data_IF_106284271542
#
_entry.id   IF_106284271542
#
_cell.length_a   1.000
_cell.length_b   1.000
_cell.length_c   1.000
_cell.angle_alpha   90.00
_cell.angle_beta   90.00
_cell.angle_gamma   90.00
#
_symmetry.space_group_name_H-M   'P 1'
#
loop_
_entity.id
_entity.type
_entity.pdbx_description
1 polymer ?
#
# COMPACT_ATOMS: atom_id res chain seq x y z
N UNK A 1 -0.26 20.68 18.15
CA UNK A 1 -1.35 20.56 17.17
C UNK A 1 -0.06 19.44 15.91
N UNK A 2 -0.80 18.39 15.79
CA UNK A 2 -0.19 17.46 14.18
C UNK A 2 -0.33 18.38 13.32
N UNK A 3 1.24 18.14 12.54
CA UNK A 3 1.71 18.84 11.16
C UNK A 3 0.33 18.66 10.15
N UNK A 4 0.38 19.28 9.68
CA UNK A 4 -0.90 18.84 8.32
C UNK A 4 -0.30 18.60 7.06
N UNK A 5 1.32 18.41 7.29
CA UNK A 5 1.88 17.77 5.92
C UNK A 5 3.17 16.92 6.64
N UNK A 6 3.76 16.27 6.10
CA UNK A 6 4.74 15.36 5.75
C UNK A 6 5.84 15.50 4.69
N UNK A 7 7.45 16.66 4.85
CA UNK A 7 8.24 16.57 3.79
C UNK A 7 8.92 15.24 4.37
N UNK A 8 9.53 15.31 2.83
CA UNK A 8 10.46 14.14 2.47
C UNK A 8 11.13 14.65 1.62
N UNK A 9 12.73 14.44 1.04
CA UNK A 9 13.63 14.78 0.34
C UNK A 9 13.66 15.90 -0.90
N UNK A 10 12.37 14.70 -1.37
CA UNK A 10 11.86 15.11 -2.93
C UNK A 10 10.48 15.99 -3.02
N UNK A 11 9.93 15.59 -1.96
CA UNK A 11 8.29 16.12 -2.06
C UNK A 11 7.85 16.29 -1.04
N UNK A 12 6.27 17.18 -0.73
CA UNK A 12 5.82 17.10 0.36
C UNK A 12 4.73 16.85 0.33
N UNK A 13 4.19 15.98 1.51
CA UNK A 13 2.86 15.85 1.39
C UNK A 13 1.95 16.16 2.37
N UNK A 14 0.69 16.49 1.96
CA UNK A 14 -0.35 17.32 2.45
C UNK A 14 -1.15 16.46 3.04
N UNK A 15 -1.50 16.12 3.90
CA UNK A 15 -2.85 14.89 4.56
C UNK A 15 -3.78 15.81 5.27
N UNK A 16 -4.40 17.22 6.02
CA UNK A 16 -4.92 17.11 6.79
C UNK A 16 -6.43 17.21 6.06
N UNK A 17 -6.72 16.71 4.60
CA UNK A 17 -7.96 16.33 4.10
C UNK A 17 -8.08 14.80 4.19
N UNK A 18 -7.06 14.24 4.48
CA UNK A 18 -7.15 12.44 4.92
C UNK A 18 -7.18 12.05 5.89
N UNK A 19 -8.35 10.86 6.45
CA UNK A 19 -8.98 10.01 7.23
C UNK A 19 -7.66 9.44 7.93
N UNK A 20 -6.49 9.13 7.20
CA UNK A 20 -5.04 8.53 7.43
C UNK A 20 -3.82 9.48 7.03
N UNK A 21 -3.36 10.06 8.03
CA UNK A 21 -2.16 10.88 7.93
C UNK A 21 -0.91 9.66 7.34
N UNK A 22 -0.02 10.76 7.09
CA UNK A 22 1.17 9.84 6.68
C UNK A 22 1.43 9.22 7.58
N UNK A 23 2.03 8.02 7.87
CA UNK A 23 2.44 7.16 9.06
C UNK A 23 3.51 6.10 8.26
N UNK A 24 3.94 4.96 9.05
CA UNK A 24 5.05 4.28 9.12
C UNK A 24 4.74 3.40 7.82
N UNK A 25 3.69 2.75 7.57
CA UNK A 25 3.52 1.45 6.78
C UNK A 25 3.17 1.86 5.19
N UNK A 26 2.55 3.10 5.10
CA UNK A 26 2.74 3.66 3.75
C UNK A 26 3.75 3.65 3.16
N UNK A 27 4.83 4.81 3.99
CA UNK A 27 6.31 4.85 3.86
C UNK A 27 7.37 3.88 3.41
N UNK A 28 6.89 2.43 4.56
CA UNK A 28 7.57 0.82 3.87
C UNK A 28 7.08 0.03 3.03
N UNK A 29 5.80 0.26 2.84
CA UNK A 29 5.38 -0.44 1.43
C UNK A 29 5.69 0.25 0.29
N UNK A 30 5.72 1.36 0.26
CA UNK A 30 6.32 2.93 -0.94
C UNK A 30 7.39 2.59 -1.44
N UNK A 31 8.08 2.34 -0.33
CA UNK A 31 9.91 1.87 0.00
C UNK A 31 10.23 0.50 -0.39
N UNK A 32 9.40 -0.43 0.06
CA UNK A 32 9.67 -1.83 -0.46
C UNK A 32 9.27 -2.16 -1.51
N UNK A 33 8.20 -2.10 -2.12
CA UNK A 33 7.77 -2.24 -3.22
C UNK A 33 8.77 -2.60 -4.64
N UNK A 34 8.46 -4.14 -5.21
CA UNK A 34 9.36 -4.17 -5.90
C UNK A 34 9.15 -3.33 -7.45
N UNK A 35 10.17 -2.72 -7.53
CA UNK A 35 9.73 -1.35 -8.70
C UNK A 35 10.54 -1.73 -10.02
N UNK A 36 11.56 -2.84 -9.80
CA UNK A 36 12.70 -2.89 -11.02
C UNK A 36 11.71 -3.49 -12.57
N UNK A 37 11.82 -2.97 -13.63
CA UNK A 37 11.39 -3.20 -14.84
C UNK A 37 9.92 -2.55 -15.37
N UNK A 38 9.16 -1.92 -13.61
CA UNK A 38 8.16 -1.80 -13.98
C UNK A 38 7.43 -0.25 -14.83
N UNK A 39 6.52 -0.78 -15.41
CA UNK A 39 6.09 0.15 -16.57
C UNK A 39 4.43 0.82 -16.13
N UNK A 40 3.65 0.35 -15.38
CA UNK A 40 2.38 0.70 -14.83
C UNK A 40 1.94 0.05 -13.94
N UNK A 41 1.71 1.03 -12.54
CA UNK A 41 1.31 0.84 -11.21
C UNK A 41 -0.11 1.19 -10.95
N UNK A 42 -0.84 0.04 -10.20
CA UNK A 42 -2.01 0.68 -9.44
C UNK A 42 -1.60 1.12 -8.21
N UNK A 43 -2.32 2.10 -7.85
CA UNK A 43 -2.05 2.57 -6.30
C UNK A 43 -3.29 3.08 -5.94
N UNK A 44 -3.71 1.71 -5.12
CA UNK A 44 -5.54 1.12 -4.37
C UNK A 44 -5.43 2.10 -2.97
N UNK A 45 -6.75 3.17 -2.78
CA UNK A 45 -6.74 3.75 -1.68
C UNK A 45 -5.16 4.62 -1.53
N UNK A 46 -5.45 5.12 -2.35
CA UNK A 46 -4.02 6.24 -2.82
C UNK A 46 -3.57 7.13 -1.25
N UNK A 47 -5.20 7.60 -0.62
CA UNK A 47 -5.34 8.26 0.52
C UNK A 47 -5.01 9.83 0.51
N UNK A 48 -3.65 9.56 0.57
CA UNK A 48 -2.63 11.89 0.65
C UNK A 48 -1.99 11.58 -0.81
N UNK A 49 -1.65 10.38 -1.56
CA UNK A 49 -0.88 10.38 -2.81
C UNK A 49 0.69 9.62 -2.36
N UNK A 50 0.82 9.03 -0.94
CA UNK A 50 2.36 9.03 -0.56
C UNK A 50 2.95 7.69 -1.19
N UNK A 51 2.08 6.86 -1.00
CA UNK A 51 3.11 5.47 -2.11
C UNK A 51 3.11 6.05 -3.51
N UNK A 52 2.11 6.69 -4.26
CA UNK A 52 2.01 6.95 -5.47
C UNK A 52 3.51 7.49 -5.77
N UNK A 53 3.69 8.83 -5.03
CA UNK A 53 5.10 9.49 -5.51
C UNK A 53 6.12 8.97 -4.79
N UNK A 54 6.41 8.14 -3.60
CA UNK A 54 7.56 7.21 -3.38
C UNK A 54 8.09 6.11 -4.79
N UNK A 55 6.38 5.77 -5.04
CA UNK A 55 7.15 4.86 -6.60
C UNK A 55 7.22 5.53 -7.49
N UNK A 56 7.11 6.41 -8.15
CA UNK A 56 7.18 7.80 -9.18
C UNK A 56 8.91 8.16 -8.57
N UNK A 57 9.54 8.20 -7.86
CA UNK A 57 10.72 8.85 -7.52
C UNK A 57 11.41 7.24 -7.61
N UNK A 58 10.97 5.91 -7.52
CA UNK A 58 11.88 4.88 -7.35
C UNK A 58 12.09 4.12 -8.81
N UNK A 59 10.65 4.55 -9.81
CA UNK A 59 10.67 4.17 -11.19
C UNK A 59 10.56 5.29 -12.08
N UNK A 60 11.41 5.41 -12.40
CA UNK A 60 11.53 6.98 -13.56
C UNK A 60 11.00 6.18 -14.82
N UNK A 61 10.56 5.49 -15.31
CA UNK A 61 9.61 5.27 -16.38
C UNK A 61 8.18 4.76 -16.42
N UNK A 62 7.72 4.75 -14.86
CA UNK A 62 6.72 4.19 -14.73
C UNK A 62 4.97 5.27 -14.67
N UNK A 63 4.42 4.87 -15.32
CA UNK A 63 2.87 5.38 -15.35
C UNK A 63 2.25 5.09 -14.05
N UNK A 64 1.46 5.79 -13.28
CA UNK A 64 1.18 5.50 -11.84
C UNK A 64 -0.11 5.88 -11.92
N UNK A 65 -1.59 5.21 -12.01
CA UNK A 65 -2.85 5.15 -11.60
C UNK A 65 -3.13 5.28 -9.79
N UNK A 66 -3.74 6.53 -9.41
CA UNK A 66 -3.86 6.19 -7.81
C UNK A 66 -5.65 6.45 -8.13
N UNK A 67 -6.20 5.14 -7.06
CA UNK A 67 -7.92 5.11 -6.82
C UNK A 67 -7.89 5.66 -5.49
N UNK A 68 -8.83 6.23 -5.42
CA UNK A 68 -9.21 6.85 -4.03
C UNK A 68 -10.77 7.10 -3.94
N UNK A 69 -11.43 6.76 -3.59
CA UNK A 69 -12.93 6.68 -3.17
C UNK A 69 -13.32 8.23 -2.44
N UNK A 70 -12.55 8.78 -1.56
CA UNK A 70 -13.13 9.58 -0.45
C UNK A 70 -13.17 10.48 -1.74
N UNK A 71 -13.24 11.90 -1.92
CA UNK A 71 -13.34 12.96 -3.06
C UNK A 71 -12.42 14.04 -2.17
N UNK A 72 -12.25 14.10 -0.70
CA UNK A 72 -11.76 15.38 -0.37
C UNK A 72 -10.17 14.74 -0.42
N UNK A 73 -9.84 13.42 0.12
CA UNK A 73 -8.17 12.68 -0.14
C UNK A 73 -8.03 12.62 -1.86
N UNK A 74 -8.84 12.67 -2.29
CA UNK A 74 -8.26 12.56 -3.84
C UNK A 74 -7.82 13.87 -4.60
N UNK A 75 -9.03 14.46 -3.95
CA UNK A 75 -8.22 16.10 -3.95
C UNK A 75 -6.94 16.87 -3.88
N UNK A 76 -6.96 16.14 -2.48
CA UNK A 76 -5.22 16.00 -1.58
C UNK A 76 -4.60 15.41 -2.44
N UNK A 77 -4.46 14.21 -2.72
CA UNK A 77 -3.64 13.60 -3.75
C UNK A 77 -3.05 14.29 -4.69
N UNK A 78 -4.24 14.58 -5.57
CA UNK A 78 -4.02 15.49 -6.55
C UNK A 78 -3.30 17.03 -6.88
N UNK A 79 -3.32 17.63 -5.60
CA UNK A 79 -2.88 18.40 -5.21
C UNK A 79 -1.32 18.24 -4.67
N UNK A 80 -0.89 17.04 -3.75
CA UNK A 80 0.08 16.77 -3.79
C UNK A 80 1.07 16.38 -5.20
N UNK A 81 0.58 15.31 -5.80
CA UNK A 81 1.06 15.11 -6.96
C UNK A 81 1.38 15.88 -8.05
N UNK A 82 0.05 17.50 -7.99
CA UNK A 82 0.75 18.49 -8.91
C UNK A 82 1.63 19.23 -8.23
N UNK A 83 2.07 19.44 -7.17
CA UNK A 83 2.95 19.85 -6.76
C UNK A 83 4.62 19.02 -6.60
N UNK A 84 4.52 17.70 -7.28
CA UNK A 84 5.98 16.83 -7.25
C UNK A 84 6.40 16.99 -8.75
N UNK A 85 7.39 16.33 -8.25
CA UNK A 85 7.99 16.51 -10.36
C UNK A 85 7.51 15.14 -11.14
N UNK A 86 6.65 14.73 -10.72
CA UNK A 86 6.07 13.50 -11.11
C UNK A 86 4.94 13.50 -11.52
N UNK A 87 4.09 14.77 -11.66
CA UNK A 87 2.64 15.24 -11.96
C UNK A 87 2.23 14.68 -13.75
N UNK A 88 3.58 14.47 -14.54
CA UNK A 88 3.03 13.95 -15.70
C UNK A 88 2.92 12.99 -15.88
N UNK A 89 3.38 11.96 -15.33
CA UNK A 89 3.46 10.73 -14.80
C UNK A 89 2.40 9.64 -13.92
N UNK A 90 1.71 10.46 -13.00
CA UNK A 90 0.74 10.03 -11.98
C UNK A 90 -0.73 10.86 -12.05
N UNK A 91 -1.68 9.71 -12.24
CA UNK A 91 -3.08 10.24 -12.50
C UNK A 91 -3.75 9.95 -11.16
N UNK A 92 -4.08 10.63 -10.51
CA UNK A 92 -5.29 10.61 -9.35
C UNK A 92 -6.99 10.32 -9.90
N UNK A 93 -7.38 8.74 -9.20
CA UNK A 93 -8.93 8.97 -9.64
C UNK A 93 -9.95 8.66 -8.80
N UNK A 94 -10.30 9.71 -8.79
CA UNK A 94 -11.53 9.67 -7.90
C UNK A 94 -12.48 8.27 -7.95
N UNK A 95 -12.43 7.53 -7.59
CA UNK A 95 -13.72 6.21 -7.98
C UNK A 95 -13.68 5.43 -6.80
N UNK A 96 -14.77 4.30 -6.65
CA UNK A 96 -14.77 2.95 -5.96
C UNK A 96 -13.87 2.47 -6.55
N UNK A 97 -12.71 1.69 -5.73
CA UNK A 97 -12.13 0.47 -6.63
C UNK A 97 -12.67 -0.54 -7.01
N UNK A 98 -13.61 -0.81 -6.10
CA UNK A 98 -14.48 -2.65 -6.62
C UNK A 98 -15.47 -1.91 -8.10
N UNK A 99 -15.35 -0.79 -8.48
CA UNK A 99 -16.03 -0.44 -9.82
C UNK A 99 -14.97 0.10 -10.51
N UNK A 100 -13.95 0.40 -10.50
CA UNK A 100 -12.38 0.95 -11.20
C UNK A 100 -12.17 0.17 -12.14
N UNK A 101 -12.52 0.51 -13.37
CA UNK A 101 -12.23 -0.44 -14.83
C UNK A 101 -10.27 0.04 -15.34
N UNK A 102 -9.71 -0.95 -15.87
CA UNK A 102 -8.72 -0.39 -16.33
C UNK A 102 -8.62 -1.34 -17.84
N UNK A 103 -8.02 -0.18 -18.72
CA UNK A 103 -7.85 -0.55 -20.32
C UNK A 103 -6.58 -1.61 -20.47
N UNK A 104 -6.04 -1.43 -19.43
CA UNK A 104 -4.75 -2.37 -19.84
C UNK A 104 -4.13 -2.59 -18.50
N UNK A 105 -3.70 -3.89 -18.05
CA UNK A 105 -2.96 -5.10 -17.06
C UNK A 105 -2.30 -3.82 -16.61
N UNK A 106 -1.98 -4.01 -15.07
CA UNK A 106 -0.98 -3.06 -14.72
C UNK A 106 0.50 -4.34 -14.27
N UNK A 107 1.56 -4.24 -14.09
CA UNK A 107 3.01 -5.00 -13.76
C UNK A 107 2.64 -4.43 -12.09
N UNK A 108 1.85 -4.16 -11.25
CA UNK A 108 2.36 -3.35 -9.82
C UNK A 108 1.03 -2.79 -9.57
N UNK A 109 0.60 -3.73 -8.52
CA UNK A 109 -0.88 -3.29 -7.13
C UNK A 109 -0.59 -3.03 -6.24
N UNK A 110 -0.41 -1.98 -6.10
CA UNK A 110 -0.20 -1.58 -4.03
C UNK A 110 -1.36 -1.36 -3.35
N UNK A 111 -1.65 -1.14 -2.07
CA UNK A 111 -2.33 -1.09 -1.20
C UNK A 111 -2.13 -1.04 -0.16
N UNK A 112 -2.47 0.21 1.14
CA UNK A 112 -2.00 0.26 2.10
C UNK A 112 -4.18 -0.07 2.75
N UNK A 113 -4.81 -0.82 2.54
CA UNK A 113 -6.14 -0.50 2.88
C UNK A 113 -6.31 -0.40 4.73
N UNK A 114 -7.70 0.37 4.88
CA UNK A 114 -7.71 0.73 5.76
C UNK A 114 -8.26 -0.91 7.02
N UNK A 115 -7.44 -0.94 8.22
CA UNK A 115 -7.86 -2.00 8.86
C UNK A 115 -8.46 -2.59 9.64
N UNK A 116 -10.01 -2.70 9.54
CA UNK A 116 -10.97 -3.04 10.52
C UNK A 116 -10.98 -4.51 11.17
N UNK A 117 -10.29 -4.49 12.16
CA UNK A 117 -10.72 -5.85 12.56
C UNK A 117 -12.27 -5.65 13.27
N UNK A 118 -12.68 -7.05 12.81
CA UNK A 118 -13.90 -7.49 13.02
C UNK A 118 -14.18 -7.22 14.54
N UNK A 119 -13.85 -6.43 15.30
CA UNK A 119 -14.24 -6.18 16.91
C UNK A 119 -15.87 -6.59 16.85
N UNK A 120 -15.79 -8.07 17.27
CA UNK A 120 -17.21 -8.73 18.05
C UNK A 120 -17.35 -8.27 19.24
N UNK A 121 -17.84 -7.17 19.07
CA UNK A 121 -18.24 -6.58 20.62
C UNK A 121 -18.15 -5.11 20.75
N UNK A 122 -18.41 -3.95 20.27
CA UNK A 122 -18.68 -2.95 20.97
C UNK A 122 -20.46 -2.20 20.33
N UNK A 123 -20.96 -1.75 21.75
CA UNK A 123 -22.72 -0.95 21.21
C UNK A 123 -22.71 -0.16 21.17
N UNK A 124 -22.00 0.53 20.47
CA UNK A 124 -22.02 1.88 19.98
C UNK A 124 -22.34 1.76 18.06
N UNK A 125 -23.42 1.20 17.81
CA UNK A 125 -23.72 0.56 16.82
C UNK A 125 -23.95 1.80 15.73
N UNK A 126 -24.14 2.97 15.73
CA UNK A 126 -24.48 4.35 14.78
C UNK A 126 -23.20 4.64 14.18
N UNK A 127 -22.06 5.00 15.18
CA UNK A 127 -20.90 4.97 14.74
C UNK A 127 -19.56 4.01 13.81
N UNK A 128 -20.20 2.92 13.95
CA UNK A 128 -19.96 1.45 13.40
C UNK A 128 -20.14 1.57 12.11
N UNK A 129 -21.85 2.09 12.29
CA UNK A 129 -22.50 1.10 10.60
C UNK A 129 -21.83 2.40 9.72
N UNK A 130 -21.23 3.23 9.91
CA UNK A 130 -21.51 4.71 8.62
C UNK A 130 -19.94 3.99 8.04
N UNK A 131 -18.97 3.77 9.41
CA UNK A 131 -17.58 2.95 8.81
C UNK A 131 -17.46 1.69 8.43
N UNK A 132 -18.68 0.77 8.15
CA UNK A 132 -18.52 -0.41 7.76
C UNK A 132 -18.78 -0.69 6.24
N UNK A 133 -19.60 1.07 5.86
CA UNK A 133 -20.17 0.83 4.46
C UNK A 133 -18.85 1.43 3.49
N UNK A 134 -17.55 1.58 4.26
CA UNK A 134 -16.58 2.51 3.54
C UNK A 134 -15.42 1.35 3.87
N UNK A 135 -15.32 0.43 3.85
CA UNK A 135 -14.35 -0.54 3.77
C UNK A 135 -14.10 -1.11 2.58
N UNK A 136 -13.23 -1.34 1.72
CA UNK A 136 -13.28 -2.63 0.12
C UNK A 136 -12.94 -3.50 1.48
N UNK A 137 -13.60 -4.59 1.46
CA UNK A 137 -13.30 -5.93 1.53
C UNK A 137 -12.34 -7.16 1.21
N UNK A 138 -11.41 -7.58 1.67
CA UNK A 138 -10.56 -8.28 0.80
C UNK A 138 -10.64 -9.25 -0.37
N UNK A 139 -11.72 -10.00 0.15
CA UNK A 139 -12.09 -10.68 -1.42
C UNK A 139 -12.47 -9.99 -2.18
N UNK A 140 -13.05 -8.40 -2.05
CA UNK A 140 -13.23 -7.48 -3.46
C UNK A 140 -12.00 -6.56 -3.83
N UNK A 141 -11.18 -6.59 -2.91
CA UNK A 141 -9.44 -6.22 -2.77
C UNK A 141 -8.88 -7.25 -3.92
N UNK A 142 -8.76 -8.24 -3.59
CA UNK A 142 -8.05 -9.31 -4.12
C UNK A 142 -8.77 -9.79 -5.54
N UNK A 143 -9.86 -10.00 -5.69
CA UNK A 143 -10.51 -10.33 -7.13
C UNK A 143 -10.17 -9.30 -7.85
N UNK A 144 -10.61 -7.57 -7.59
CA UNK A 144 -10.35 -6.91 -8.63
C UNK A 144 -9.05 -6.57 -9.11
N UNK A 145 -7.92 -6.97 -8.19
CA UNK A 145 -6.33 -6.56 -8.10
C UNK A 145 -6.39 -7.78 -9.25
N UNK A 146 -6.53 -9.10 -8.91
CA UNK A 146 -6.24 -10.23 -9.74
C UNK A 146 -6.64 -9.93 -11.67
N UNK A 147 -7.70 -9.39 -11.76
CA UNK A 147 -8.48 -8.92 -13.04
C UNK A 147 -7.62 -8.01 -13.51
N UNK A 148 -6.95 -6.92 -12.56
CA UNK A 148 -6.46 -6.15 -13.54
C UNK A 148 -4.83 -6.11 -13.28
N UNK A 149 -4.22 -7.45 -12.99
CA UNK A 149 -2.92 -7.61 -12.65
C UNK A 149 -2.01 -8.19 -13.77
N UNK A 150 -0.73 -7.91 -14.62
CA UNK A 150 -0.65 -8.17 -15.27
C UNK A 150 0.20 -9.71 -15.52
N UNK A 151 0.15 -10.75 -16.56
CA UNK A 151 0.26 -12.20 -16.08
C UNK A 151 1.69 -12.26 -14.75
N UNK A 152 2.91 -11.69 -15.29
CA UNK A 152 3.91 -11.39 -14.43
C UNK A 152 4.15 -10.61 -12.89
N UNK A 153 3.02 -9.85 -13.53
CA UNK A 153 2.69 -8.50 -12.24
C UNK A 153 2.82 -8.81 -10.86
N UNK A 154 3.00 -7.82 -9.97
CA UNK A 154 3.08 -8.22 -8.33
C UNK A 154 2.03 -7.20 -7.39
N UNK A 155 0.67 -7.66 -7.19
CA UNK A 155 0.64 -7.41 -5.87
C UNK A 155 0.96 -7.29 -4.88
N UNK A 156 0.90 -5.93 -3.86
CA UNK A 156 1.56 -5.75 -2.56
C UNK A 156 0.77 -4.91 -2.14
N UNK A 157 0.53 -5.52 -0.69
CA UNK A 157 -0.15 -4.92 0.52
C UNK A 157 0.76 -4.99 2.03
N UNK A 158 0.61 -3.82 2.67
CA UNK A 158 0.78 -3.98 4.10
C UNK A 158 -0.38 -3.94 4.65
N UNK A 159 -0.25 -4.69 6.08
CA UNK A 159 -1.50 -5.25 6.81
C UNK A 159 -1.10 -6.18 7.99
N UNK A 160 -1.94 -6.05 8.88
CA UNK A 160 -1.90 -6.47 10.46
C UNK A 160 -1.57 -7.93 9.71
N UNK A 161 -0.41 -8.73 10.74
CA UNK A 161 -0.29 -9.75 10.68
C UNK A 161 -1.32 -10.72 11.31
N UNK A 162 -2.36 -9.96 12.16
CA UNK A 162 -3.69 -11.18 12.18
C UNK A 162 -4.49 -10.79 11.57
N UNK A 163 -4.49 -10.62 10.41
CA UNK A 163 -5.00 -10.79 9.19
C UNK A 163 -4.73 -11.86 8.13
N UNK A 164 -3.29 -12.27 8.38
CA UNK A 164 -3.05 -13.47 7.44
C UNK A 164 -3.69 -14.41 7.09
N UNK A 165 -4.41 -15.15 7.50
CA UNK A 165 -5.23 -16.08 7.06
C UNK A 165 -6.45 -15.67 6.15
N UNK A 166 -6.82 -14.65 6.56
CA UNK A 166 -8.02 -13.80 5.78
C UNK A 166 -7.51 -13.33 4.78
N UNK A 167 -6.12 -13.09 4.32
CA UNK A 167 -5.30 -12.62 2.96
C UNK A 167 -5.36 -13.96 1.96
N UNK A 168 -4.74 -14.24 3.11
CA UNK A 168 -4.03 -15.99 2.38
C UNK A 168 -5.51 -16.72 1.75
N UNK A 169 -6.45 -16.81 2.66
CA UNK A 169 -8.25 -17.38 1.77
C UNK A 169 -8.76 -16.69 0.56
N UNK A 170 -8.33 -15.32 0.74
CA UNK A 170 -8.47 -14.17 -0.47
C UNK A 170 -7.84 -14.53 -1.82
N UNK A 171 -6.37 -14.82 -1.30
CA UNK A 171 -5.77 -14.54 -2.36
C UNK A 171 -5.85 -15.94 -3.49
N UNK A 172 -5.83 -17.20 -2.27
CA UNK A 172 -6.40 -18.71 -2.83
C UNK A 172 -7.67 -18.38 -3.60
N UNK A 173 -8.51 -17.89 -3.11
CA UNK A 173 -9.91 -17.84 -4.22
C UNK A 173 -9.90 -17.03 -5.20
N UNK A 174 -8.66 -16.44 -5.28
CA UNK A 174 -8.59 -15.22 -6.83
C UNK A 174 -7.54 -15.98 -7.49
N UNK A 175 -6.64 -17.29 -7.10
CA UNK A 175 -5.86 -17.43 -7.66
C UNK A 175 -4.48 -16.99 -7.89
N UNK A 176 -4.36 -16.64 -7.00
CA UNK A 176 -2.80 -15.60 -6.28
C UNK A 176 -1.91 -16.30 -5.62
N UNK A 177 -0.78 -16.73 -5.30
CA UNK A 177 -0.38 -17.50 -4.35
C UNK A 177 0.76 -16.30 -3.72
N UNK A 178 1.43 -16.45 -2.23
CA UNK A 178 2.22 -15.23 -1.79
C UNK A 178 3.37 -15.69 -2.33
N UNK A 179 3.96 -14.75 -3.12
CA UNK A 179 5.38 -14.82 -3.61
C UNK A 179 6.60 -14.05 -2.29
N UNK A 180 6.09 -13.37 -1.57
CA UNK A 180 7.25 -13.01 -0.70
C UNK A 180 6.21 -12.02 0.09
N UNK A 181 6.26 -12.27 1.91
CA UNK A 181 6.10 -11.71 3.20
C UNK A 181 7.37 -10.84 3.27
N UNK A 182 7.19 -9.70 4.33
CA UNK A 182 8.13 -9.32 4.74
C UNK A 182 7.58 -8.76 6.14
N UNK A 183 8.31 -9.48 7.44
CA UNK A 183 7.59 -9.38 8.20
C UNK A 183 8.06 -7.89 8.90
N UNK A 184 7.16 -7.07 9.69
CA UNK A 184 7.47 -5.38 10.06
C UNK A 184 7.77 -5.57 11.83
N UNK A 185 9.03 -5.83 12.01
CA UNK A 185 9.28 -5.61 13.72
C UNK A 185 9.28 -3.80 14.08
N UNK A 186 8.49 -3.34 15.04
CA UNK A 186 8.92 -2.37 15.63
C UNK A 186 10.04 -2.36 16.50
N UNK A 187 10.01 -3.25 17.11
CA UNK A 187 11.42 -3.64 17.85
C UNK A 187 11.72 -4.91 18.04
N UNK A 188 12.88 -5.50 18.70
CA UNK A 188 12.58 -7.02 18.56
C UNK A 188 11.81 -7.62 19.24
N UNK A 189 11.46 -8.73 18.29
CA UNK A 189 10.34 -9.69 18.85
C UNK A 189 8.69 -9.14 19.13
N UNK A 190 8.68 -7.60 18.61
CA UNK A 190 7.64 -7.08 17.95
C UNK A 190 6.75 -6.96 16.97
N UNK A 191 6.47 -7.92 16.09
CA UNK A 191 6.32 -8.10 14.97
C UNK A 191 4.27 -8.04 15.16
N UNK A 192 3.33 -6.51 14.55
CA UNK A 192 2.67 -6.64 14.43
C UNK A 192 1.51 -6.28 13.12
N UNK A 193 2.91 -5.95 11.77
CA UNK A 193 2.47 -5.65 10.50
C UNK A 193 3.43 -6.79 9.52
N UNK A 194 3.06 -7.16 8.64
CA UNK A 194 4.25 -7.41 7.56
C UNK A 194 3.20 -6.53 5.97
N UNK A 195 4.63 -6.59 5.14
CA UNK A 195 3.95 -6.26 3.87
C UNK A 195 3.77 -7.70 2.91
N UNK A 196 2.61 -7.96 2.26
CA UNK A 196 2.88 -9.24 1.80
C UNK A 196 2.68 -8.81 0.06
N UNK A 197 3.52 -9.86 -0.80
CA UNK A 197 3.74 -9.79 -2.20
C UNK A 197 2.98 -11.02 -2.45
N UNK A 198 2.09 -10.83 -3.48
CA UNK A 198 1.22 -11.86 -4.62
C UNK A 198 1.59 -11.87 -5.73
N UNK A 199 1.91 -13.12 -6.49
CA UNK A 199 1.64 -13.32 -7.94
C UNK A 199 0.56 -13.93 -8.43
N UNK A 200 0.47 -14.37 -9.59
CA UNK A 200 -0.79 -15.25 -10.20
C UNK A 200 -0.36 -16.58 -9.98
N UNK A 201 -0.76 -17.61 -10.14
CA UNK A 201 -0.30 -18.94 -9.89
C UNK A 201 0.28 -19.63 -11.25
N UNK A 202 1.50 -20.02 -11.33
CA UNK A 202 1.63 -20.53 -12.71
C UNK A 202 0.29 -21.22 -13.48
N UNK A 203 1.01 -21.25 -14.65
CA UNK A 203 -0.27 -22.23 -15.61
C UNK A 203 -0.44 -23.45 -15.11
N UNK A 204 0.72 -24.60 -14.67
CA UNK A 204 1.00 -25.40 -13.54
C UNK A 204 0.19 -25.41 -12.37
N UNK A 205 -0.65 -24.82 -12.26
CA UNK A 205 -1.39 -24.99 -10.52
C UNK A 205 -0.07 -24.45 -9.28
N UNK A 206 0.67 -24.43 -10.01
CA UNK A 206 2.27 -24.28 -9.01
C UNK A 206 2.08 -22.89 -8.39
N UNK A 207 3.05 -22.25 -6.65
CA UNK A 207 2.91 -21.49 -6.38
C UNK A 207 4.06 -20.48 -6.64
N UNK A 208 4.32 -19.26 -6.59
CA UNK A 208 5.56 -18.78 -7.03
C UNK A 208 5.98 -19.27 -5.67
N UNK A 209 7.60 -18.61 -6.11
CA UNK A 209 8.54 -19.01 -5.15
C UNK A 209 8.22 -18.27 -3.84
N UNK A 210 7.85 -19.03 -2.43
CA UNK A 210 7.82 -18.36 -1.65
C UNK A 210 9.28 -17.66 -0.77
N UNK A 211 9.33 -16.02 -0.24
CA UNK A 211 10.37 -15.82 0.59
C UNK A 211 10.03 -15.09 1.50
N UNK A 212 10.46 -14.96 2.46
CA UNK A 212 10.46 -14.83 4.25
C UNK A 212 11.57 -13.59 4.23
N UNK A 213 11.18 -12.58 4.74
CA UNK A 213 11.82 -11.03 4.77
C UNK A 213 11.64 -10.70 6.23
N UNK A 214 12.20 -9.38 6.72
CA UNK A 214 12.30 -8.72 8.00
C UNK A 214 12.90 -7.67 8.12
N UNK A 215 11.98 -6.58 8.88
CA UNK A 215 12.53 -5.70 8.61
C UNK A 215 12.51 -4.60 10.10
N UNK A 216 13.33 -4.70 10.87
CA UNK A 216 13.60 -4.02 12.20
C UNK A 216 13.36 -2.48 12.53
N UNK A 217 11.70 -1.61 12.83
CA UNK A 217 12.29 -0.25 12.82
C UNK A 217 13.27 0.35 13.61
N UNK A 218 13.13 -0.18 14.91
CA UNK A 218 13.91 0.23 16.07
C UNK A 218 14.92 -0.81 16.64
N UNK A 219 16.17 -0.92 17.17
CA UNK A 219 17.09 -1.44 18.02
C UNK A 219 16.30 -1.43 19.49
N UNK A 220 17.19 -2.33 20.01
CA UNK A 220 16.88 -2.47 21.41
C UNK A 220 16.54 -1.20 22.24
N UNK A 221 17.24 -0.03 22.09
CA UNK A 221 17.87 0.94 22.36
C UNK A 221 17.02 2.29 22.11
N UNK A 222 15.82 1.83 21.21
CA UNK A 222 15.09 2.64 20.24
C UNK A 222 16.01 3.56 19.02
N UNK A 223 17.04 3.51 18.63
CA UNK A 223 17.44 3.49 17.52
C UNK A 223 16.89 3.32 16.38
N UNK A 224 16.72 4.03 15.04
CA UNK A 224 16.29 3.40 13.96
C UNK A 224 17.59 2.41 13.71
N UNK A 225 16.97 1.18 13.29
CA UNK A 225 17.83 0.10 12.50
C UNK A 225 18.58 0.34 11.47
N UNK A 226 19.58 0.05 10.70
CA UNK A 226 20.51 0.19 9.81
C UNK A 226 19.98 -0.32 8.40
N UNK A 227 19.08 -1.38 8.84
CA UNK A 227 18.27 -2.04 7.47
C UNK A 227 17.49 -1.11 7.35
N UNK A 228 16.40 -0.35 8.04
CA UNK A 228 15.24 0.71 8.00
C UNK A 228 15.87 1.97 7.57
N UNK A 229 17.16 2.52 7.88
CA UNK A 229 17.49 3.56 7.77
C UNK A 229 17.97 3.53 6.08
N UNK A 230 18.39 2.36 5.47
CA UNK A 230 18.52 1.74 4.05
C UNK A 230 18.02 2.16 3.48
N UNK A 231 16.47 1.37 3.73
CA UNK A 231 15.17 1.24 3.14
C UNK A 231 14.52 3.09 2.56
N UNK A 232 14.71 3.79 3.63
CA UNK A 232 13.56 4.78 3.82
C UNK A 232 14.76 6.00 3.56
N UNK A 233 16.10 6.10 3.41
CA UNK A 233 16.69 7.11 3.45
C UNK A 233 16.71 7.70 1.87
N UNK A 234 15.74 6.83 1.22
CA UNK A 234 15.70 7.98 0.07
C UNK A 234 14.83 8.60 -0.26
N UNK A 235 13.92 8.92 1.22
CA UNK A 235 12.91 9.75 1.09
C UNK A 235 13.19 10.35 2.85
N UNK A 236 13.78 10.14 3.08
CA UNK A 236 13.50 11.02 5.00
C UNK A 236 14.64 12.01 4.92
N UNK A 237 13.98 13.38 5.24
CA UNK A 237 15.58 14.65 5.53
C UNK A 237 16.57 14.05 6.71
N UNK A 238 16.26 13.42 7.73
CA UNK A 238 17.19 13.38 8.66
C UNK A 238 17.18 11.27 8.60
N UNK A 239 18.31 10.96 8.46
CA UNK A 239 18.95 10.07 8.52
C UNK A 239 20.76 9.99 8.48
#
# INVERSE_FOLDING_TARGET
MAKDHFRFKQFTVWHDRCAMKVGTDGVLLGAWAPVEGVKRVLDVGTGSGVIALQIAQRAPHARIIAVEIDPEAARQAASNVAASSWADRIQVVCADFAHFLAEEPFDLIVSNPPYFVHSLHNPDSSRTQARHNDSLPYDTLFRHATTMLAPEGTFCLIAPTSLHLDMMGAAFDNHLGMACINHIFTKPGICKRAIYSFKRKLPTGMLPVHREEHITIHDEKGNYTEEYRQLTAPFYLHF
#
